data_IF_091689491339
#
_entry.id   IF_091689491339
#
_cell.length_a   1.000
_cell.length_b   1.000
_cell.length_c   1.000
_cell.angle_alpha   90.00
_cell.angle_beta   90.00
_cell.angle_gamma   90.00
#
_symmetry.space_group_name_H-M   'P 1'
#
loop_
_entity.id
_entity.type
_entity.pdbx_description
1 polymer ?
#
# COMPACT_ATOMS: atom_id res chain seq x y z
N UNK A 1 12.66 9.43 12.55
CA UNK A 1 11.64 8.76 13.11
C UNK A 1 12.14 7.57 13.00
N UNK A 2 11.65 6.35 13.30
CA UNK A 2 11.98 4.93 13.65
C UNK A 2 11.68 4.01 12.38
N UNK A 3 12.16 3.39 11.87
CA UNK A 3 11.48 2.26 10.57
C UNK A 3 10.77 0.96 11.63
N UNK A 4 10.04 0.46 11.09
CA UNK A 4 9.36 -0.78 11.78
C UNK A 4 9.04 -1.17 10.13
N UNK A 5 9.07 -2.55 10.49
CA UNK A 5 8.17 -3.64 9.17
C UNK A 5 7.15 -4.75 10.91
N UNK A 6 6.02 -4.39 9.97
CA UNK A 6 4.84 -5.03 10.62
C UNK A 6 3.94 -6.19 9.47
N UNK A 7 4.53 -7.09 10.34
CA UNK A 7 3.76 -8.49 9.60
C UNK A 7 2.08 -8.61 9.63
N UNK A 8 1.47 -8.83 8.68
CA UNK A 8 -0.01 -9.18 8.99
C UNK A 8 -0.83 -10.23 7.83
N UNK A 9 -1.09 -11.28 8.58
CA UNK A 9 -2.17 -12.21 7.79
C UNK A 9 -3.17 -12.00 7.88
N UNK A 10 -3.88 -11.88 6.30
CA UNK A 10 -5.26 -12.12 6.04
C UNK A 10 -6.15 -12.83 6.34
N UNK A 11 -7.40 -12.46 6.58
CA UNK A 11 -7.98 -13.81 7.05
C UNK A 11 -9.42 -13.79 6.39
N UNK A 12 -9.90 -12.39 6.19
CA UNK A 12 -10.94 -12.26 4.94
C UNK A 12 -10.45 -11.35 3.46
N UNK A 13 -11.13 -11.79 2.68
CA UNK A 13 -11.10 -10.62 1.48
C UNK A 13 -11.03 -9.19 1.95
N UNK A 14 -10.79 -8.38 1.23
CA UNK A 14 -10.50 -6.74 1.24
C UNK A 14 -11.47 -5.87 0.52
N UNK A 15 -12.45 -5.48 0.76
CA UNK A 15 -13.14 -4.34 0.07
C UNK A 15 -12.40 -3.17 -0.47
N UNK A 16 -11.34 -2.91 -0.07
CA UNK A 16 -11.01 -1.59 -0.16
C UNK A 16 -9.11 -2.40 0.11
N UNK A 17 -8.35 -2.14 -0.68
CA UNK A 17 -6.48 -2.39 -0.92
C UNK A 17 -5.93 -1.82 0.40
N UNK A 18 -5.06 -2.28 0.79
CA UNK A 18 -4.18 -2.30 2.02
C UNK A 18 -3.06 -1.10 2.07
N UNK A 19 -3.51 0.21 1.52
CA UNK A 19 -2.64 1.28 0.87
C UNK A 19 -2.52 2.05 1.86
N UNK A 20 -1.06 2.60 1.90
CA UNK A 20 -0.55 3.89 3.34
C UNK A 20 -1.46 4.72 3.31
N UNK A 21 -2.04 5.34 2.45
CA UNK A 21 -2.70 6.45 3.05
C UNK A 21 -4.39 6.20 3.76
N UNK A 22 -5.19 4.57 3.41
CA UNK A 22 -5.76 4.08 3.90
C UNK A 22 -5.62 3.74 5.34
N UNK A 23 -4.59 2.85 5.46
CA UNK A 23 -3.73 2.18 6.97
C UNK A 23 -3.88 3.37 7.84
N UNK A 24 -3.34 4.82 7.44
CA UNK A 24 -2.84 6.20 8.32
C UNK A 24 -4.44 6.74 8.79
N UNK A 25 -5.67 6.60 7.96
CA UNK A 25 -6.86 7.24 8.42
C UNK A 25 -7.43 5.96 8.91
N UNK A 26 -7.29 4.57 9.06
CA UNK A 26 -7.83 3.61 10.08
C UNK A 26 -7.12 3.77 11.56
N UNK A 27 -5.68 4.57 11.70
CA UNK A 27 -4.63 4.72 12.77
C UNK A 27 -5.04 5.46 13.59
N UNK A 28 -5.65 6.83 12.64
CA UNK A 28 -6.59 8.18 13.53
C UNK A 28 -7.77 7.55 13.78
N UNK A 29 -8.27 6.97 13.06
CA UNK A 29 -9.69 6.49 14.04
C UNK A 29 -9.26 5.92 15.18
N UNK A 30 -8.53 4.60 15.25
CA UNK A 30 -7.71 4.07 16.52
C UNK A 30 -7.25 5.11 17.55
N UNK A 31 -6.39 6.25 17.12
CA UNK A 31 -6.00 6.78 18.20
C UNK A 31 -7.35 7.88 18.39
N UNK A 32 -8.21 8.36 17.76
CA UNK A 32 -9.52 9.51 18.04
C UNK A 32 -10.11 8.91 19.27
N UNK A 33 -9.98 7.39 18.64
CA UNK A 33 -11.07 6.68 19.92
C UNK A 33 -10.27 5.86 21.37
N UNK A 34 -9.29 5.86 21.43
CA UNK A 34 -7.95 5.76 21.93
C UNK A 34 -7.22 6.68 22.33
N UNK A 35 -7.07 7.65 22.98
CA UNK A 35 -6.06 8.88 23.39
C UNK A 35 -5.33 8.49 23.56
N UNK A 36 -4.77 7.36 24.41
CA UNK A 36 -4.00 6.96 25.14
C UNK A 36 -2.20 6.40 23.77
N UNK A 37 -3.14 6.19 22.39
CA UNK A 37 -2.39 6.27 21.32
C UNK A 37 -1.31 6.90 20.74
N UNK A 38 -1.54 8.23 20.89
CA UNK A 38 -0.89 9.17 20.72
C UNK A 38 -0.51 10.10 22.08
N UNK A 39 0.89 10.27 21.99
CA UNK A 39 1.33 11.05 23.37
C UNK A 39 0.70 12.64 22.97
N UNK A 40 -0.27 13.52 24.26
CA UNK A 40 -0.77 15.00 24.12
C UNK A 40 -1.98 14.65 23.27
N UNK A 41 -2.61 13.45 22.45
CA UNK A 41 -3.84 13.27 22.00
C UNK A 41 -3.99 13.62 20.16
N UNK A 42 -4.74 12.74 19.73
CA UNK A 42 -4.71 13.16 18.02
C UNK A 42 -4.79 14.67 17.07
N UNK A 43 -5.48 15.85 18.11
CA UNK A 43 -5.88 17.12 17.72
C UNK A 43 -4.26 17.92 17.27
N UNK A 44 -2.98 17.77 18.34
CA UNK A 44 -1.70 17.90 18.25
C UNK A 44 -1.16 17.67 17.03
N UNK A 45 -0.85 16.37 16.66
CA UNK A 45 -0.08 15.47 15.62
C UNK A 45 -0.76 15.93 14.16
N UNK A 46 -2.04 15.79 14.63
CA UNK A 46 -2.97 16.46 12.81
C UNK A 46 -2.29 17.82 12.78
N UNK A 47 -2.49 18.62 13.67
CA UNK A 47 -1.85 19.97 13.20
C UNK A 47 -0.47 20.39 12.96
N UNK A 48 0.11 19.40 13.59
CA UNK A 48 1.79 19.10 13.01
C UNK A 48 1.97 18.29 11.77
N UNK A 49 1.02 17.06 11.66
CA UNK A 49 0.83 16.66 10.24
C UNK A 49 1.74 16.79 9.22
N UNK A 50 1.71 18.36 8.88
CA UNK A 50 1.61 18.97 7.17
C UNK A 50 3.20 19.67 7.24
N UNK A 51 4.00 19.51 8.44
CA UNK A 51 5.23 20.04 8.66
C UNK A 51 6.01 18.86 9.31
N UNK A 52 5.32 17.88 9.83
CA UNK A 52 6.00 17.09 10.51
C UNK A 52 4.93 16.08 10.87
N UNK A 53 5.18 15.33 9.74
CA UNK A 53 4.81 13.96 9.80
C UNK A 53 4.72 12.70 11.04
N UNK A 54 3.86 12.46 11.98
CA UNK A 54 4.38 11.60 13.15
C UNK A 54 3.90 9.98 12.83
N UNK A 55 3.56 9.71 12.16
CA UNK A 55 3.66 8.13 11.13
C UNK A 55 3.23 8.58 9.48
N UNK A 56 3.71 7.50 8.54
CA UNK A 56 3.73 7.27 7.46
C UNK A 56 3.89 6.09 7.05
N UNK A 57 2.79 5.15 7.04
CA UNK A 57 2.32 3.67 6.33
C UNK A 57 2.40 3.67 4.81
N UNK A 58 3.25 2.28 4.39
CA UNK A 58 3.07 1.99 2.98
C UNK A 58 2.01 1.39 2.72
N UNK A 59 1.75 0.69 1.70
CA UNK A 59 1.42 0.07 1.12
C UNK A 59 1.29 -1.36 1.82
N UNK A 60 0.31 -2.60 1.50
CA UNK A 60 1.00 -3.87 2.72
C UNK A 60 1.23 -4.59 1.28
N UNK A 61 2.73 -5.47 1.47
CA UNK A 61 3.70 -5.82 0.71
C UNK A 61 3.64 -7.59 0.61
N UNK A 62 3.35 -8.72 0.18
CA UNK A 62 3.57 -9.81 -0.03
C UNK A 62 5.13 -10.12 0.99
N UNK A 63 5.38 -10.64 1.86
CA UNK A 63 6.25 -11.38 2.47
C UNK A 63 6.96 -12.77 2.24
N UNK A 64 7.57 -12.90 1.78
CA UNK A 64 7.94 -14.58 1.98
C UNK A 64 9.36 -14.77 2.84
N UNK A 65 9.47 -15.85 3.25
CA UNK A 65 10.46 -16.47 4.12
C UNK A 65 11.03 -17.23 3.45
N UNK A 66 12.20 -17.19 2.87
CA UNK A 66 13.00 -18.49 1.77
C UNK A 66 14.34 -18.55 2.17
N UNK A 67 14.62 -19.81 2.97
CA UNK A 67 15.98 -20.36 3.24
C UNK A 67 16.34 -19.02 4.60
N UNK A 68 15.54 -18.71 5.38
CA UNK A 68 16.05 -17.73 6.44
C UNK A 68 16.03 -16.62 5.61
N UNK A 69 15.75 -16.31 5.00
CA UNK A 69 15.62 -14.95 4.53
C UNK A 69 14.55 -14.03 4.30
N UNK A 70 14.03 -12.98 4.52
CA UNK A 70 12.72 -12.39 4.86
C UNK A 70 13.28 -11.75 3.18
N UNK A 71 12.16 -12.17 1.58
CA UNK A 71 12.38 -11.32 1.17
C UNK A 71 10.77 -10.73 0.68
N UNK A 72 10.86 -9.69 0.14
CA UNK A 72 9.01 -8.41 0.10
C UNK A 72 9.02 -8.61 -1.43
N UNK A 73 7.76 -8.59 -2.03
CA UNK A 73 7.42 -8.33 -3.37
C UNK A 73 6.80 -7.06 -3.40
N UNK A 74 7.65 -6.32 -3.85
CA UNK A 74 6.68 -4.67 -4.09
C UNK A 74 6.79 -4.20 -5.52
N UNK A 75 5.54 -3.91 -5.54
CA UNK A 75 5.33 -3.31 -7.05
C UNK A 75 6.78 -2.98 -7.94
N UNK A 76 6.79 -3.58 -9.08
CA UNK A 76 7.54 -2.92 -10.35
C UNK A 76 7.42 -1.38 -10.45
N UNK A 77 8.72 -0.71 -10.13
CA UNK A 77 8.72 0.62 -10.36
C UNK A 77 7.82 0.74 -11.68
N UNK A 78 7.16 2.13 -11.95
CA UNK A 78 6.44 2.90 -12.89
C UNK A 78 7.00 3.72 -13.70
N UNK A 79 8.24 2.90 -13.92
CA UNK A 79 9.75 3.51 -14.90
C UNK A 79 9.23 2.93 -16.50
N UNK A 80 9.24 3.74 -17.70
CA UNK A 80 9.12 3.12 -18.61
C UNK A 80 9.50 1.84 -19.27
N UNK A 81 8.83 1.27 -19.76
CA UNK A 81 9.56 -0.07 -20.49
C UNK A 81 10.64 -0.20 -21.02
N UNK A 82 11.19 0.84 -21.67
CA UNK A 82 12.48 1.56 -22.11
C UNK A 82 13.58 1.24 -21.32
N UNK A 83 13.00 2.08 -19.93
CA UNK A 83 14.64 2.16 -18.96
C UNK A 83 14.54 1.00 -18.23
N UNK A 84 13.35 -0.49 -18.07
CA UNK A 84 13.37 -1.02 -17.27
C UNK A 84 13.68 -2.43 -18.18
N UNK A 85 13.45 -2.43 -19.00
CA UNK A 85 13.85 -3.20 -20.30
C UNK A 85 14.44 -2.93 -21.26
N UNK A 86 15.40 -2.39 -21.78
CA UNK A 86 16.39 -2.05 -22.55
C UNK A 86 16.56 -2.84 -23.62
N UNK A 87 16.06 -2.45 -24.94
CA UNK A 87 15.90 -3.75 -25.85
C UNK A 87 17.13 -3.99 -26.23
N UNK A 88 17.28 -5.46 -26.63
CA UNK A 88 18.39 -6.20 -26.74
C UNK A 88 18.12 -6.39 -28.50
N UNK A 89 19.35 -5.78 -29.49
CA UNK A 89 19.53 -6.22 -30.84
C UNK A 89 19.03 -7.07 -31.31
N UNK A 90 17.49 -7.69 -31.41
CA UNK A 90 16.89 -8.29 -31.92
C UNK A 90 16.27 -8.01 -33.27
N UNK A 91 16.65 -8.66 -34.89
CA UNK A 91 16.16 -8.36 -36.03
C UNK A 91 14.95 -8.81 -35.96
N UNK A 92 14.29 -10.02 -35.48
CA UNK A 92 12.86 -9.91 -35.77
C UNK A 92 12.11 -9.31 -34.68
N UNK A 93 10.89 -8.32 -35.43
CA UNK A 93 9.67 -7.94 -34.69
C UNK A 93 8.96 -8.38 -34.15
N UNK A 94 8.57 -9.63 -34.37
CA UNK A 94 7.89 -11.02 -33.75
C UNK A 94 8.11 -10.79 -31.93
N UNK A 95 9.32 -11.29 -31.93
CA UNK A 95 10.51 -11.83 -30.82
C UNK A 95 10.32 -11.03 -29.88
N UNK A 96 10.27 -9.45 -30.60
CA UNK A 96 10.07 -8.23 -29.65
C UNK A 96 8.80 -8.13 -29.45
N UNK A 97 7.92 -8.24 -30.15
CA UNK A 97 6.97 -8.25 -28.97
C UNK A 97 6.29 -8.80 -28.34
N UNK A 98 6.39 -10.43 -28.72
CA UNK A 98 6.43 -11.51 -27.63
C UNK A 98 7.28 -11.17 -25.86
N UNK A 99 8.53 -10.83 -25.94
CA UNK A 99 9.12 -10.44 -25.21
C UNK A 99 9.11 -9.00 -23.83
N UNK A 100 8.32 -8.20 -25.12
CA UNK A 100 7.31 -7.01 -24.55
C UNK A 100 6.25 -7.58 -24.03
N UNK A 101 5.56 -8.46 -23.97
CA UNK A 101 4.28 -8.64 -23.73
C UNK A 101 4.81 -9.51 -22.41
N UNK A 102 5.75 -10.45 -22.37
CA UNK A 102 6.25 -11.17 -21.23
C UNK A 102 6.55 -9.98 -19.68
N UNK A 103 7.72 -9.45 -20.49
CA UNK A 103 8.16 -7.99 -19.43
C UNK A 103 7.07 -6.99 -18.91
N UNK A 104 5.48 -6.95 -19.61
CA UNK A 104 4.79 -6.39 -19.20
C UNK A 104 4.12 -6.95 -18.18
N UNK A 105 4.34 -8.40 -17.85
CA UNK A 105 3.86 -9.12 -16.73
C UNK A 105 4.14 -9.49 -15.65
N UNK A 106 5.74 -8.76 -15.49
CA UNK A 106 6.94 -8.87 -14.49
C UNK A 106 5.84 -7.81 -13.53
N UNK A 107 5.09 -7.60 -12.74
CA UNK A 107 5.09 -7.04 -12.18
C UNK A 107 5.27 -6.45 -10.61
N UNK A 108 5.92 -7.45 -9.89
CA UNK A 108 7.00 -7.64 -8.78
C UNK A 108 8.06 -7.12 -9.18
N UNK A 109 8.89 -6.27 -8.24
CA UNK A 109 10.02 -6.35 -7.72
C UNK A 109 10.67 -6.99 -6.39
N UNK A 110 11.33 -8.15 -6.58
CA UNK A 110 11.71 -8.52 -5.22
C UNK A 110 13.06 -7.72 -4.89
N UNK A 111 12.72 -7.51 -3.41
CA UNK A 111 13.68 -6.59 -2.15
C UNK A 111 13.90 -7.29 -1.34
N UNK A 112 15.37 -7.73 -0.78
CA UNK A 112 15.69 -8.25 0.56
C UNK A 112 15.30 -7.20 1.72
N UNK A 113 15.32 -7.72 3.11
CA UNK A 113 15.12 -7.26 4.22
C UNK A 113 16.01 -6.18 4.68
N UNK A 114 17.27 -5.85 4.03
CA UNK A 114 18.20 -4.50 3.73
C UNK A 114 17.60 -3.57 3.13
N UNK A 115 16.14 -3.98 2.50
CA UNK A 115 15.35 -2.86 2.03
C UNK A 115 16.49 -1.45 0.73
N UNK A 116 17.06 -2.65 -0.16
CA UNK A 116 18.05 -2.20 -0.87
C UNK A 116 17.57 -2.11 -2.21
N UNK A 117 17.05 -0.98 -3.08
CA UNK A 117 16.80 -1.24 -4.08
C UNK A 117 17.82 -1.21 -5.47
N UNK A 118 17.63 -2.37 -5.96
CA UNK A 118 18.45 -3.01 -6.91
C UNK A 118 17.48 -3.27 -8.25
N UNK A 119 17.36 -1.82 -9.12
CA UNK A 119 16.58 -2.20 -10.26
C UNK A 119 17.44 -2.78 -11.43
N UNK A 120 17.08 -3.97 -11.52
CA UNK A 120 17.70 -5.22 -12.58
C UNK A 120 16.39 -6.10 -12.74
N UNK A 121 16.56 -6.28 -14.01
CA UNK A 121 15.82 -7.45 -14.65
C UNK A 121 15.32 -8.98 -13.75
N UNK A 122 16.43 -9.72 -13.24
CA UNK A 122 16.44 -10.23 -12.48
C UNK A 122 15.76 -10.85 -11.35
N UNK A 123 15.24 -9.19 -10.71
CA UNK A 123 14.74 -9.60 -9.45
C UNK A 123 12.78 -8.64 -9.48
N UNK A 124 12.55 -8.74 -11.10
CA UNK A 124 11.35 -8.74 -11.62
C UNK A 124 10.75 -9.79 -11.90
N UNK A 125 9.57 -10.25 -11.52
CA UNK A 125 8.60 -11.66 -11.24
C UNK A 125 7.30 -11.34 -11.91
N UNK A 126 6.85 -12.35 -11.97
CA UNK A 126 5.03 -12.25 -12.34
C UNK A 126 4.17 -12.62 -11.36
N UNK A 127 2.89 -12.59 -11.51
CA UNK A 127 2.21 -12.98 -10.56
C UNK A 127 2.24 -14.53 -10.78
N UNK A 128 2.55 -15.37 -11.55
CA UNK A 128 3.05 -16.93 -11.73
C UNK A 128 4.29 -17.28 -10.85
N UNK A 129 5.36 -16.31 -11.40
CA UNK A 129 6.01 -16.87 -9.89
C UNK A 129 6.23 -16.32 -8.96
N UNK A 130 5.98 -15.56 -8.58
CA UNK A 130 5.32 -14.86 -7.25
C UNK A 130 4.42 -16.27 -6.26
N UNK A 131 3.47 -16.71 -7.24
CA UNK A 131 2.37 -18.01 -6.41
C UNK A 131 3.07 -18.80 -6.38
N UNK A 132 4.61 -19.59 -7.24
CA UNK A 132 5.57 -20.82 -7.16
C UNK A 132 6.32 -20.78 -5.96
N UNK A 133 6.80 -19.70 -5.50
CA UNK A 133 7.42 -19.16 -4.80
C UNK A 133 7.00 -19.24 -2.96
N UNK A 134 5.30 -18.48 -3.31
CA UNK A 134 4.78 -18.62 -1.88
C UNK A 134 4.38 -20.30 -1.97
N UNK A 135 4.01 -21.40 -3.08
CA UNK A 135 3.58 -22.70 -3.04
C UNK A 135 4.37 -23.68 -2.34
N UNK A 136 5.65 -22.95 -2.39
CA UNK A 136 6.96 -23.91 -1.36
C UNK A 136 6.87 -23.21 -0.16
N UNK A 137 6.34 -22.19 0.43
CA UNK A 137 6.62 -22.00 1.82
C UNK A 137 5.50 -22.51 2.59
N UNK A 138 4.28 -22.71 1.95
CA UNK A 138 2.79 -23.21 2.98
C UNK A 138 2.92 -24.67 3.28
N UNK A 139 2.22 -24.68 4.16
CA UNK A 139 2.08 -26.32 4.26
C UNK A 139 1.63 -27.08 3.27
N UNK A 140 2.05 -28.30 3.60
CA UNK A 140 1.69 -29.29 2.84
C UNK A 140 0.26 -29.30 2.60
N UNK A 141 -1.00 -29.31 3.30
CA UNK A 141 -2.17 -28.94 3.86
C UNK A 141 -3.08 -28.01 2.67
N UNK A 142 -2.07 -26.63 2.64
CA UNK A 142 -2.69 -25.62 2.00
C UNK A 142 -2.58 -26.03 0.76
N UNK A 143 -0.62 -26.06 0.42
CA UNK A 143 -0.23 -26.40 -1.00
C UNK A 143 -1.33 -27.61 -1.64
N UNK A 144 -2.11 -28.35 -1.15
CA UNK A 144 -2.71 -29.38 -1.61
C UNK A 144 -4.07 -29.08 -1.97
N UNK A 145 -4.80 -27.87 -0.79
CA UNK A 145 -6.25 -26.85 -1.35
C UNK A 145 -5.80 -26.20 -2.49
N UNK A 146 -4.88 -25.99 -2.77
CA UNK A 146 -4.71 -24.63 -3.55
C UNK A 146 -5.45 -25.08 -5.29
N UNK A 147 -5.07 -26.10 -5.68
CA UNK A 147 -5.83 -26.85 -6.83
C UNK A 147 -5.41 -26.07 -7.65
N UNK A 148 -6.27 -25.70 -8.57
CA UNK A 148 -5.47 -25.09 -9.92
C UNK A 148 -5.58 -23.61 -9.94
N UNK A 149 -5.48 -22.41 -8.67
CA UNK A 149 -5.23 -21.44 -8.66
C UNK A 149 -3.52 -21.40 -9.17
N UNK A 150 -3.53 -19.92 -9.80
CA UNK A 150 -2.32 -19.02 -10.49
C UNK A 150 -1.51 -18.37 -9.79
N UNK A 151 -2.39 -17.74 -9.19
CA UNK A 151 -2.39 -16.38 -8.65
C UNK A 151 -1.88 -15.95 -7.07
N UNK A 152 -1.40 -15.25 -6.87
CA UNK A 152 -1.71 -15.06 -5.34
C UNK A 152 -2.09 -14.00 -4.84
N UNK A 153 -2.76 -13.46 -5.68
CA UNK A 153 -4.08 -12.65 -4.89
C UNK A 153 -5.12 -12.38 -6.17
N UNK A 154 -6.56 -12.96 -5.48
CA UNK A 154 -7.74 -13.09 -6.67
C UNK A 154 -8.78 -11.90 -6.31
N UNK A 155 -9.11 -11.39 -7.83
CA UNK A 155 -10.33 -10.39 -7.23
C UNK A 155 -11.49 -11.57 -7.33
N UNK A 156 -12.40 -11.50 -6.50
CA UNK A 156 -13.49 -12.10 -6.21
C UNK A 156 -14.92 -10.88 -6.77
N UNK A 157 -15.44 -10.79 -7.53
CA UNK A 157 -16.70 -10.07 -8.65
C UNK A 157 -18.11 -10.18 -7.88
N UNK A 158 -18.54 -10.14 -6.74
CA UNK A 158 -19.52 -10.48 -6.20
C UNK A 158 -21.22 -9.29 -7.15
N UNK A 159 -22.00 -10.01 -7.10
CA UNK A 159 -23.08 -9.27 -7.75
C UNK A 159 -23.81 -9.03 -6.83
N UNK A 160 -24.37 -7.32 -6.74
CA UNK A 160 -25.17 -7.64 -5.65
C UNK A 160 -26.57 -7.21 -5.96
N UNK A 161 -27.80 -7.09 -4.95
CA UNK A 161 -28.99 -6.34 -5.57
C UNK A 161 -29.67 -5.12 -3.70
N UNK A 162 -30.14 -4.64 -3.99
CA UNK A 162 -31.16 -3.45 -3.22
C UNK A 162 -32.44 -3.85 -3.12
N UNK A 163 -32.97 -4.79 -2.50
CA UNK A 163 -34.42 -5.33 -1.88
C UNK A 163 -34.70 -4.28 -1.16
N UNK A 164 -36.10 -3.51 -1.49
CA UNK A 164 -36.78 -2.86 -0.61
C UNK A 164 -37.98 -3.64 0.02
N UNK A 165 -37.45 -3.55 1.09
CA UNK A 165 -38.70 -4.56 2.33
C UNK A 165 -40.02 -4.20 1.88
N UNK A 166 -40.33 -2.87 1.66
CA UNK A 166 -41.92 -2.25 1.79
C UNK A 166 -42.46 -3.30 0.35
N UNK A 167 -41.66 -3.47 -0.87
CA UNK A 167 -42.13 -3.44 -1.89
C UNK A 167 -41.58 -4.88 -2.00
N UNK A 168 -40.61 -5.30 -1.77
CA UNK A 168 -40.10 -6.77 -2.04
C UNK A 168 -38.99 -6.64 -3.36
N UNK A 169 -39.38 -5.64 -3.80
CA UNK A 169 -38.63 -5.82 -5.44
C UNK A 169 -37.58 -4.47 -5.23
N UNK A 170 -36.51 -4.72 -5.96
CA UNK A 170 -34.93 -4.23 -6.89
C UNK A 170 -35.49 -2.94 -7.35
N UNK A 171 -35.45 -1.81 -6.86
CA UNK A 171 -35.15 -0.73 -7.21
C UNK A 171 -36.59 -0.21 -7.95
N UNK A 172 -36.12 0.90 -9.47
CA UNK A 172 -37.28 1.29 -10.29
C UNK A 172 -37.00 0.44 -11.04
N UNK A 173 -36.39 -0.54 -11.53
CA UNK A 173 -36.25 -1.61 -12.01
C UNK A 173 -34.63 -2.49 -11.96
N UNK A 174 -34.60 -3.88 -12.09
CA UNK A 174 -33.76 -5.13 -11.84
C UNK A 174 -32.07 -3.96 -11.98
N UNK A 175 -31.90 -4.04 -10.90
CA UNK A 175 -30.34 -2.51 -11.16
C UNK A 175 -29.33 -3.26 -10.42
N UNK A 176 -28.75 -4.17 -10.39
CA UNK A 176 -27.68 -5.15 -10.26
C UNK A 176 -26.33 -3.90 -9.90
N UNK A 177 -25.26 -4.35 -9.03
CA UNK A 177 -23.98 -3.31 -8.86
C UNK A 177 -23.15 -4.54 -8.46
N UNK A 178 -21.79 -4.45 -9.25
CA UNK A 178 -20.55 -5.20 -8.53
C UNK A 178 -19.72 -4.64 -7.87
N UNK A 179 -19.47 -5.26 -6.54
CA UNK A 179 -18.62 -5.04 -5.86
C UNK A 179 -17.26 -6.20 -6.00
N UNK A 180 -16.11 -5.63 -6.37
CA UNK A 180 -14.66 -6.06 -6.30
C UNK A 180 -14.29 -6.30 -4.56
N UNK A 181 -13.87 -7.90 -4.15
CA UNK A 181 -12.79 -8.17 -3.47
C UNK A 181 -11.68 -8.45 -3.01
N UNK A 182 -10.46 -8.03 -2.99
CA UNK A 182 -9.27 -8.64 -2.74
C UNK A 182 -9.11 -9.97 -2.06
N UNK A 183 -8.63 -10.78 -2.93
CA UNK A 183 -8.93 -12.25 -1.72
C UNK A 183 -7.16 -12.72 -2.25
N UNK A 184 -6.65 -13.12 -0.73
CA UNK A 184 -5.25 -13.54 -0.16
C UNK A 184 -5.41 -14.91 -0.20
N UNK A 185 -4.68 -15.61 -0.39
CA UNK A 185 -4.18 -16.86 -0.18
C UNK A 185 -3.83 -17.29 1.27
N UNK A 186 -4.91 -18.49 1.65
CA UNK A 186 -4.34 -18.94 3.34
C UNK A 186 -2.89 -18.58 3.39
N UNK A 187 -2.67 -18.34 4.75
CA UNK A 187 -0.90 -18.42 5.08
C UNK A 187 -0.14 -17.11 4.24
N UNK A 188 -0.83 -16.40 3.37
CA UNK A 188 -0.02 -15.31 3.21
C UNK A 188 -0.05 -14.76 4.54
N UNK A 189 1.40 -13.61 4.32
CA UNK A 189 1.85 -13.23 5.31
C UNK A 189 2.19 -11.76 3.95
N UNK A 190 1.90 -10.58 5.00
CA UNK A 190 2.02 -9.03 4.13
C UNK A 190 2.50 -8.64 4.97
N UNK A 191 3.69 -7.51 4.74
CA UNK A 191 4.39 -6.32 5.39
C UNK A 191 4.02 -5.65 5.19
N UNK A 192 3.73 -4.38 6.42
CA UNK A 192 3.71 -3.02 6.33
C UNK A 192 4.93 -2.33 6.52
N UNK A 193 5.58 -1.50 6.40
CA UNK A 193 6.56 -0.66 6.10
C UNK A 193 5.80 0.43 6.90
N UNK A 194 6.63 1.44 8.20
CA UNK A 194 5.61 2.54 9.05
C UNK A 194 7.37 3.32 9.62
N UNK A 195 6.94 4.28 9.05
CA UNK A 195 8.01 4.89 10.37
C UNK A 195 7.14 6.15 11.07
N UNK A 196 7.74 5.83 12.39
CA UNK A 196 7.28 6.73 13.54
C UNK A 196 7.92 7.45 13.91
N UNK A 197 7.47 8.71 14.14
CA UNK A 197 8.06 9.42 15.51
C UNK A 197 8.10 9.08 16.89
N UNK A 198 9.15 8.50 17.68
CA UNK A 198 9.04 8.29 18.92
C UNK A 198 8.29 9.18 19.76
N UNK A 199 8.01 10.77 19.56
CA UNK A 199 7.63 11.91 20.65
C UNK A 199 5.98 11.46 20.20
N UNK A 200 5.37 10.87 19.17
CA UNK A 200 4.54 10.49 19.14
C UNK A 200 3.33 8.85 19.46
N UNK A 201 4.17 8.46 19.34
CA UNK A 201 3.89 6.96 19.65
C UNK A 201 4.93 5.97 19.51
N UNK A 202 5.07 4.92 20.01
CA UNK A 202 5.94 3.63 19.97
C UNK A 202 5.27 2.43 19.36
N UNK A 203 5.96 1.41 18.98
CA UNK A 203 5.43 0.54 18.31
C UNK A 203 4.20 -0.46 18.89
N UNK A 204 4.74 -0.40 20.20
CA UNK A 204 3.34 -1.35 20.85
C UNK A 204 1.74 -0.63 20.51
N UNK A 205 1.61 0.58 20.69
CA UNK A 205 0.48 0.85 20.35
C UNK A 205 0.26 1.19 19.12
N UNK A 206 1.27 1.09 18.34
CA UNK A 206 0.38 1.33 17.06
C UNK A 206 0.23 -0.70 16.59
N UNK A 207 0.65 -1.36 17.53
CA UNK A 207 0.62 -2.78 16.99
C UNK A 207 -1.05 -3.40 17.82
N UNK A 208 -1.00 -2.81 18.74
CA UNK A 208 -2.70 -2.87 19.54
C UNK A 208 -3.30 -2.24 18.39
N UNK A 209 -3.08 -0.72 17.60
CA UNK A 209 -4.32 -0.58 16.89
C UNK A 209 -4.62 -1.07 15.44
N UNK A 210 -3.31 -1.61 15.31
CA UNK A 210 -3.66 -2.62 13.89
C UNK A 210 -4.39 -3.78 14.89
N UNK A 211 -4.09 -4.55 16.09
CA UNK A 211 -4.88 -5.69 16.71
C UNK A 211 -6.68 -5.28 16.07
N UNK A 212 -6.74 -4.24 16.68
CA UNK A 212 -8.20 -3.82 16.86
C UNK A 212 -8.55 -3.36 15.15
N UNK A 213 -8.02 -2.71 14.65
CA UNK A 213 -8.20 -2.71 13.05
C UNK A 213 -8.53 -3.84 12.56
N UNK A 214 -7.91 -4.70 13.15
CA UNK A 214 -7.47 -6.31 12.00
C UNK A 214 -8.93 -7.41 12.33
N UNK A 215 -9.19 -6.95 13.70
CA UNK A 215 -10.52 -7.77 14.67
C UNK A 215 -11.61 -7.45 14.06
N UNK A 216 -11.87 -5.85 13.95
CA UNK A 216 -13.07 -5.40 13.17
C UNK A 216 -13.37 -5.67 12.34
N UNK A 217 -12.20 -5.11 11.09
CA UNK A 217 -12.24 -5.09 9.56
C UNK A 217 -11.69 -3.97 8.93
N UNK A 218 -11.02 -3.71 8.02
CA UNK A 218 -10.43 -3.06 7.51
C UNK A 218 -11.14 -2.57 6.41
N UNK A 219 -11.31 -0.94 6.22
CA UNK A 219 -12.01 -0.46 4.55
C UNK A 219 -13.11 -0.73 4.55
N UNK A 220 -13.86 -1.00 3.73
CA UNK A 220 -15.27 -1.31 3.26
C UNK A 220 -15.86 -2.20 3.54
N UNK A 221 -16.80 -2.28 4.50
CA UNK A 221 -17.82 -3.28 4.61
C UNK A 221 -16.94 -4.43 5.46
N UNK A 222 -16.55 -3.77 6.54
CA UNK A 222 -15.67 -4.03 7.36
C UNK A 222 -17.20 -4.79 8.64
N UNK A 223 -18.04 -4.02 8.87
CA UNK A 223 -19.46 -4.45 9.29
C UNK A 223 -20.02 -6.06 8.86
N UNK A 224 -19.71 -6.06 7.70
CA UNK A 224 -20.38 -7.58 7.13
C UNK A 224 -19.25 -8.38 6.71
N UNK A 225 -17.62 -7.86 7.98
CA UNK A 225 -16.81 -9.19 8.00
C UNK A 225 -15.88 -9.31 6.41
N UNK A 226 -15.54 -7.88 5.91
CA UNK A 226 -14.74 -7.71 5.22
C UNK A 226 -13.23 -7.49 5.70
N UNK A 227 -12.04 -7.20 5.66
CA UNK A 227 -10.86 -6.61 5.89
C UNK A 227 -10.32 -7.14 7.21
N UNK A 228 -10.49 -8.55 7.44
CA UNK A 228 -10.25 -9.04 8.44
C UNK A 228 -8.75 -9.41 8.72
N UNK A 229 -7.61 -8.89 9.38
CA UNK A 229 -6.32 -9.50 9.36
C UNK A 229 -6.05 -9.80 11.08
N UNK A 230 -4.66 -10.54 11.06
CA UNK A 230 -4.18 -11.23 12.49
C UNK A 230 -2.77 -10.40 11.82
N UNK A 231 -2.05 -9.79 13.85
CA UNK A 231 -0.71 -8.78 13.49
C UNK A 231 -0.29 -10.04 14.06
N UNK A 232 0.66 -10.11 13.16
CA UNK A 232 2.41 -11.34 12.90
C UNK A 232 3.66 -10.65 13.70
N UNK A 233 4.18 -11.24 13.41
CA UNK A 233 5.60 -10.75 14.01
C UNK A 233 5.96 -9.23 13.22
N UNK A 234 7.05 -8.19 14.18
CA UNK A 234 7.43 -6.88 13.55
C UNK A 234 8.56 -6.96 13.51
N UNK A 235 9.98 -6.03 13.32
CA UNK A 235 11.18 -5.77 13.63
C UNK A 235 11.43 -4.36 13.29
N UNK A 236 12.10 -3.59 13.99
CA UNK A 236 12.95 -2.32 13.93
C UNK A 236 13.60 -2.26 12.53
N UNK A 237 13.77 -1.65 11.65
CA UNK A 237 15.04 -1.63 10.52
C UNK A 237 15.64 -0.73 10.66
N UNK A 238 16.87 -0.23 10.17
CA UNK A 238 17.30 0.41 9.48
C UNK A 238 16.92 1.51 8.56
N UNK A 239 16.96 2.44 8.69
CA UNK A 239 16.46 3.22 7.22
C UNK A 239 17.16 3.21 6.46
N UNK A 240 16.74 2.80 5.08
CA UNK A 240 17.49 2.47 4.02
C UNK A 240 18.58 3.56 3.43
N UNK A 241 19.72 3.23 3.02
CA UNK A 241 20.67 4.07 2.35
C UNK A 241 21.08 3.43 1.11
N UNK A 242 21.40 4.52 0.46
CA UNK A 242 22.13 3.73 -0.94
C UNK A 242 23.39 4.55 -1.11
N UNK A 243 24.34 4.33 -1.31
CA UNK A 243 25.53 5.69 -1.76
C UNK A 243 25.54 6.07 -3.50
N UNK A 244 25.31 7.35 -3.53
CA UNK A 244 25.04 7.98 -4.82
C UNK A 244 23.77 7.53 -5.44
N UNK A 245 22.91 7.78 -4.50
CA UNK A 245 21.29 7.45 -5.09
C UNK A 245 20.96 8.87 -5.01
N UNK A 246 20.06 8.80 -6.90
CA UNK A 246 19.35 10.03 -7.44
C UNK A 246 17.96 9.71 -7.39
N UNK A 247 17.63 9.18 -6.72
CA UNK A 247 16.39 8.53 -6.83
C UNK A 247 15.29 7.91 -6.01
N UNK A 248 13.99 8.28 -6.05
CA UNK A 248 13.32 7.93 -4.83
C UNK A 248 12.56 6.96 -5.24
N UNK A 249 11.74 5.76 -4.60
CA UNK A 249 11.19 4.37 -5.43
C UNK A 249 10.15 4.28 -4.15
N UNK A 250 8.30 5.18 -4.51
CA UNK A 250 7.73 4.68 -3.53
C UNK A 250 7.01 3.65 -2.85
N UNK A 251 7.06 3.25 -1.64
CA UNK A 251 6.30 2.12 -1.10
C UNK A 251 4.84 2.62 -1.21
N UNK A 252 4.46 3.52 -0.79
CA UNK A 252 3.05 3.86 -1.26
C UNK A 252 2.04 4.88 -1.92
N UNK A 253 1.35 5.44 -1.66
CA UNK A 253 1.16 6.40 -2.95
C UNK A 253 1.16 7.67 -1.79
N UNK A 254 1.74 8.52 -3.01
CA UNK A 254 2.02 9.72 -2.55
C UNK A 254 1.38 11.16 -3.42
N UNK A 255 1.58 12.02 -2.55
CA UNK A 255 1.37 13.43 -3.54
C UNK A 255 2.85 14.46 -3.05
N UNK A 256 2.94 14.37 -4.47
CA UNK A 256 4.33 14.63 -4.18
C UNK A 256 4.31 16.13 -4.31
N UNK A 257 5.49 16.64 -3.70
CA UNK A 257 5.85 18.30 -3.17
C UNK A 257 5.92 19.40 -4.55
N UNK A 258 5.22 20.58 -4.67
CA UNK A 258 5.53 21.27 -5.95
C UNK A 258 6.74 21.45 -6.18
N UNK A 259 7.26 21.74 -7.19
CA UNK A 259 8.83 21.78 -7.70
C UNK A 259 9.59 20.61 -6.84
N UNK A 260 9.65 20.09 -6.12
CA UNK A 260 10.77 19.49 -5.58
C UNK A 260 11.60 18.14 -6.50
N UNK A 261 10.93 18.01 -7.62
CA UNK A 261 11.13 16.93 -8.63
C UNK A 261 11.53 17.66 -10.30
N UNK A 262 12.74 17.35 -10.60
CA UNK A 262 12.95 17.49 -11.66
C UNK A 262 12.57 16.02 -12.77
N UNK A 263 12.00 14.90 -12.37
CA UNK A 263 11.38 14.12 -13.00
C UNK A 263 10.74 13.12 -12.52
N UNK A 264 9.33 12.89 -12.76
CA UNK A 264 8.32 11.93 -12.10
C UNK A 264 8.26 10.77 -12.89
N UNK A 265 8.12 9.35 -12.54
CA UNK A 265 7.62 8.45 -13.25
C UNK A 265 6.52 7.73 -12.59
N UNK A 266 5.43 8.36 -12.62
CA UNK A 266 3.98 7.41 -12.16
C UNK A 266 2.59 6.98 -12.56
N UNK A 267 1.84 6.06 -12.16
CA UNK A 267 0.16 6.37 -12.29
C UNK A 267 -0.24 6.67 -11.88
N UNK A 268 -1.16 7.74 -12.46
CA UNK A 268 -1.72 8.42 -11.53
C UNK A 268 -3.02 7.28 -10.76
N UNK A 269 -3.43 7.93 -9.44
CA UNK A 269 -4.19 6.84 -8.39
C UNK A 269 -5.33 8.53 -7.88
N UNK A 270 -6.42 8.10 -8.22
CA UNK A 270 -7.41 8.95 -7.22
C UNK A 270 -8.02 8.18 -5.99
N UNK A 271 -8.05 8.46 -5.07
CA UNK A 271 -8.67 8.04 -3.59
C UNK A 271 -9.85 9.00 -3.63
N UNK A 272 -10.86 8.18 -3.59
CA UNK A 272 -12.18 8.79 -2.80
C UNK A 272 -12.17 8.00 -1.46
N UNK A 273 -12.45 9.26 -0.68
CA UNK A 273 -12.46 8.38 0.64
C UNK A 273 -13.75 8.94 1.23
N UNK A 274 -14.41 7.82 2.09
CA UNK A 274 -15.94 8.25 3.18
C UNK A 274 -15.07 8.48 4.31
N UNK A 275 -15.50 9.15 5.82
CA UNK A 275 -14.92 9.46 7.20
C UNK A 275 -15.45 7.63 7.15
N UNK A 276 -15.22 7.40 8.62
CA UNK A 276 -15.37 6.50 9.29
C UNK A 276 -16.34 6.79 10.40
N UNK A 277 -16.93 5.85 11.55
CA UNK A 277 -17.55 5.90 12.75
C UNK A 277 -18.31 7.50 12.76
N UNK A 278 -18.64 8.33 13.48
CA UNK A 278 -19.71 9.47 13.94
C UNK A 278 -19.82 10.03 13.19
N UNK A 279 -18.46 10.46 12.20
CA UNK A 279 -18.71 11.58 11.03
C UNK A 279 -19.27 11.14 9.47
N UNK A 280 -19.77 9.41 9.79
CA UNK A 280 -20.66 8.84 8.30
C UNK A 280 -21.84 9.26 8.41
N UNK A 281 -22.31 9.87 9.70
CA UNK A 281 -24.00 10.23 10.02
C UNK A 281 -23.99 11.12 10.17
N UNK A 282 -22.50 12.62 9.02
CA UNK A 282 -23.05 13.81 9.15
C UNK A 282 -23.60 13.91 7.35
N UNK A 283 -24.15 14.99 7.71
CA UNK A 283 -24.66 15.65 5.63
C UNK A 283 -23.50 15.14 4.74
N UNK A 284 -22.30 15.34 4.98
CA UNK A 284 -21.33 15.62 4.19
C UNK A 284 -20.13 14.36 4.27
N UNK A 285 -20.64 13.23 4.33
CA UNK A 285 -19.39 11.91 5.06
C UNK A 285 -18.78 11.96 4.33
N UNK A 286 -18.39 12.31 3.13
CA UNK A 286 -17.57 12.22 1.54
C UNK A 286 -16.29 13.23 1.70
N UNK A 287 -15.03 12.49 1.65
CA UNK A 287 -13.95 13.37 1.60
C UNK A 287 -13.96 13.37 0.26
N UNK A 288 -12.90 14.70 -0.23
CA UNK A 288 -12.73 15.50 -1.52
C UNK A 288 -12.19 14.74 -1.94
N UNK A 289 -12.11 13.77 -3.18
CA UNK A 289 -11.12 13.10 -4.24
C UNK A 289 -9.64 13.62 -4.31
N UNK A 290 -8.68 13.11 -3.87
CA UNK A 290 -7.17 13.24 -3.97
C UNK A 290 -6.43 12.26 -5.10
N UNK A 291 -6.19 12.90 -5.82
CA UNK A 291 -5.21 12.98 -6.96
C UNK A 291 -3.83 12.17 -6.61
N UNK A 292 -2.76 11.46 -6.68
CA UNK A 292 -1.57 10.91 -5.88
C UNK A 292 -1.07 10.28 -7.04
N UNK A 293 0.44 9.85 -7.12
CA UNK A 293 1.12 8.90 -7.94
C UNK A 293 1.22 7.97 -6.88
N UNK A 294 0.52 6.85 -7.53
CA UNK A 294 0.23 5.14 -6.73
C UNK A 294 1.80 5.14 -6.46
N UNK A 295 1.54 3.63 -5.96
CA UNK A 295 2.73 3.06 -5.09
C UNK A 295 3.58 2.66 -6.04
N UNK A 296 5.06 2.23 -6.16
CA UNK A 296 6.20 2.32 -7.01
C UNK A 296 6.51 3.74 -8.29
N UNK A 297 5.71 4.66 -7.62
CA UNK A 297 6.98 6.36 -8.54
C UNK A 297 8.28 6.49 -7.80
N UNK A 298 8.48 6.60 -9.54
CA UNK A 298 9.89 6.78 -9.00
C UNK A 298 9.83 8.24 -9.05
N UNK A 299 10.70 8.95 -8.39
CA UNK A 299 10.98 10.53 -8.47
C UNK A 299 12.17 10.40 -8.22
N UNK A 300 12.85 11.73 -9.39
CA UNK A 300 14.41 11.99 -9.32
C UNK A 300 14.01 13.98 -8.82
N UNK A 301 14.67 13.98 -7.59
CA UNK A 301 14.43 15.22 -7.10
C UNK A 301 15.54 16.02 -7.55
N UNK A 302 15.21 17.50 -7.53
CA UNK A 302 15.88 18.52 -7.69
C UNK A 302 17.54 18.54 -7.05
N UNK A 303 17.43 18.56 -5.61
CA UNK A 303 18.42 18.57 -4.45
C UNK A 303 18.69 16.90 -3.77
N UNK A 304 20.12 17.47 -3.38
CA UNK A 304 20.25 15.77 -2.54
C UNK A 304 19.67 15.90 -0.99
N UNK A 305 18.98 17.42 -0.81
CA UNK A 305 18.14 17.37 0.33
C UNK A 305 16.91 16.38 1.04
N UNK A 306 16.21 16.15 -0.14
CA UNK A 306 15.13 15.33 -0.12
C UNK A 306 15.80 13.71 0.18
N UNK A 307 16.78 13.12 0.22
CA UNK A 307 17.49 12.42 1.01
C UNK A 307 17.33 12.70 2.66
N UNK A 308 17.27 13.73 3.13
CA UNK A 308 18.11 14.03 4.60
C UNK A 308 16.34 13.57 5.15
N UNK A 309 15.29 13.23 4.96
CA UNK A 309 14.29 12.56 5.13
C UNK A 309 13.53 11.22 5.42
N UNK A 310 13.55 9.97 5.67
CA UNK A 310 13.64 9.19 5.29
C UNK A 310 11.32 8.78 4.55
N UNK A 311 11.36 9.67 3.87
CA UNK A 311 9.65 10.06 3.35
C UNK A 311 9.52 10.84 2.64
N UNK A 312 8.95 10.92 1.51
CA UNK A 312 8.68 11.79 0.42
C UNK A 312 7.43 12.71 0.66
N UNK A 313 6.74 13.35 0.05
CA UNK A 313 5.65 13.87 -0.28
C UNK A 313 4.99 14.96 0.68
N UNK A 314 3.64 15.24 0.60
CA UNK A 314 3.08 16.24 1.49
C UNK A 314 1.70 15.65 2.01
N UNK A 315 1.30 16.22 3.20
CA UNK A 315 -0.02 16.22 4.12
C UNK A 315 -1.39 16.62 2.89
N UNK A 316 -2.67 16.37 2.56
CA UNK A 316 -3.35 16.47 1.84
C UNK A 316 -4.58 17.02 3.30
N UNK A 317 -4.78 18.37 3.00
CA UNK A 317 -5.53 19.26 3.96
C UNK A 317 -7.20 19.86 3.26
N UNK A 318 -7.88 20.22 4.22
CA UNK A 318 -9.23 20.66 3.17
C UNK A 318 -9.45 19.60 2.45
N UNK A 319 -10.29 18.23 2.97
CA UNK A 319 -10.39 17.20 2.37
C UNK A 319 -11.73 17.11 2.49
N UNK A 320 -12.36 17.83 3.70
CA UNK A 320 -13.47 17.69 4.45
C UNK A 320 -14.57 18.81 4.56
N UNK A 321 -15.92 18.40 4.30
CA UNK A 321 -16.36 19.71 4.63
C UNK A 321 -17.24 19.38 6.41
N UNK A 322 -16.88 18.10 7.00
CA UNK A 322 -17.80 17.61 7.66
C UNK A 322 -16.34 18.05 9.34
N UNK A 323 -15.25 18.16 8.86
CA UNK A 323 -14.32 18.12 9.73
C UNK A 323 -13.24 19.15 9.02
N UNK A 324 -13.22 20.15 9.53
CA UNK A 324 -11.55 20.60 8.89
C UNK A 324 -10.32 20.45 8.96
N UNK A 325 -10.14 19.49 10.39
CA UNK A 325 -9.12 18.64 11.11
C UNK A 325 -8.66 17.68 9.94
N UNK A 326 -9.49 16.86 9.04
CA UNK A 326 -8.79 16.08 8.34
C UNK A 326 -7.94 16.18 7.54
N UNK A 327 -7.18 15.05 7.95
CA UNK A 327 -5.94 15.22 6.99
C UNK A 327 -5.83 13.37 6.33
N UNK A 328 -5.19 13.83 4.61
CA UNK A 328 -4.88 12.36 4.09
C UNK A 328 -3.30 12.50 4.22
N UNK A 329 -3.00 11.48 4.38
CA UNK A 329 -1.62 10.97 4.29
C UNK A 329 -1.15 11.00 2.79
N UNK A 330 -0.99 12.11 2.47
CA UNK A 330 0.22 12.23 0.96
C UNK A 330 1.71 11.75 0.82
N UNK A 331 1.81 11.25 2.33
CA UNK A 331 3.85 11.04 2.55
C UNK A 331 3.67 9.95 1.95
N UNK A 332 5.12 9.26 1.18
CA UNK A 332 5.12 7.68 1.73
C UNK A 332 6.77 7.39 1.95
N UNK A 333 6.87 6.42 3.00
CA UNK A 333 8.09 6.03 2.39
C UNK A 333 8.68 5.91 1.55
N UNK A 334 9.87 5.68 0.75
CA UNK A 334 10.93 5.72 0.07
C UNK A 334 11.96 4.75 -0.14
N UNK A 335 11.93 3.97 -0.89
CA UNK A 335 13.39 3.46 -0.81
C UNK A 335 14.26 4.08 -2.19
N UNK A 336 16.00 4.49 -1.41
CA UNK A 336 16.82 5.35 -2.35
C UNK A 336 17.28 4.06 -3.57
N UNK A 337 17.67 4.87 -4.73
CA UNK A 337 17.79 4.25 -5.70
C UNK A 337 18.65 5.34 -6.96
N UNK A 338 19.39 4.42 -7.44
CA UNK A 338 20.25 4.96 -8.79
C UNK A 338 19.63 4.04 -10.31
N UNK A 339 18.80 5.48 -10.62
CA UNK A 339 18.71 5.59 -11.92
C UNK A 339 19.71 6.02 -12.79
N UNK A 340 19.90 5.90 -14.19
CA UNK A 340 20.66 6.37 -15.25
C UNK A 340 19.81 7.01 -16.42
N UNK A 341 19.44 8.21 -16.46
CA UNK A 341 18.62 9.05 -17.10
C UNK A 341 19.29 9.50 -17.99
N UNK A 342 19.55 9.03 -19.11
CA UNK A 342 19.96 9.69 -20.38
C UNK A 342 19.32 10.93 -20.96
#
# INVERSE_FOLDING_TARGET
MKLYAITIKPRTAFGTPLKGDTIFGHFCWQAANQPATLNGGLDRWIELYPTKPFAVFSTAWPRLVENDQTVYAVKRPDLSMAIMFPAKDKDDGLARLIERKANKKKKWLLIEETLALHLKEDHLIDDTALFERYRKLVSPTTARQLGQVRNFMALDRRIHNTINRLTQTTGECFAPFVHENQCYLPETELTIFCLLDPAATDIDRVLQAFKNIGAFGFGRDASSGLGRFMVGEWQELPLPSLPNANACYTLGPAVPEQGAYRQSFFSPFTRFGKHGDRLVLTDKPFKAPIVMADEGAVFLPQSADAFNNPYLGRAVTGISLADPRTVGQGYSMYLPCRLEVH
#
